data_IF_322955472912
#
_entry.id   IF_322955472912
#
_cell.length_a   1.000
_cell.length_b   1.000
_cell.length_c   1.000
_cell.angle_alpha   90.00
_cell.angle_beta   90.00
_cell.angle_gamma   90.00
#
_symmetry.space_group_name_H-M   'P 1'
#
loop_
_entity.id
_entity.type
_entity.pdbx_description
1 polymer ?
#
# COMPACT_ATOMS: atom_id res chain seq x y z
N UNK A 1 -4.14 9.96 3.00
CA UNK A 1 -3.58 8.92 3.77
C UNK A 1 -4.20 8.92 5.16
N UNK A 2 -4.19 7.62 5.33
CA UNK A 2 -5.31 7.33 6.76
C UNK A 2 -5.97 8.28 7.56
N UNK A 3 -4.48 8.96 8.33
CA UNK A 3 -5.15 9.81 8.77
C UNK A 3 -4.70 11.53 9.00
N UNK A 4 -5.62 12.46 9.00
CA UNK A 4 -5.16 13.62 8.66
C UNK A 4 -4.29 13.97 9.86
N UNK A 5 -4.12 13.69 10.55
CA UNK A 5 -3.36 14.67 11.51
C UNK A 5 -1.69 14.01 11.52
N UNK A 6 -1.28 13.08 10.97
CA UNK A 6 0.04 12.81 10.88
C UNK A 6 0.70 13.24 9.72
N UNK A 7 2.04 13.81 10.06
CA UNK A 7 3.10 14.66 9.22
C UNK A 7 3.60 13.70 7.97
N UNK A 8 2.51 13.09 7.40
CA UNK A 8 3.31 11.75 6.49
C UNK A 8 4.31 12.34 5.51
N UNK A 9 4.18 13.72 5.16
CA UNK A 9 5.49 13.55 4.60
C UNK A 9 6.94 13.61 4.81
N UNK A 10 6.96 14.36 6.29
CA UNK A 10 8.01 14.61 6.71
C UNK A 10 8.44 12.92 7.95
N UNK A 11 7.48 12.46 7.67
CA UNK A 11 7.51 11.18 8.57
C UNK A 11 7.99 10.53 7.52
N UNK A 12 7.72 10.29 6.12
CA UNK A 12 8.04 9.55 5.03
C UNK A 12 9.77 9.78 4.90
N UNK A 13 9.83 11.00 4.85
CA UNK A 13 11.47 11.52 4.00
C UNK A 13 12.30 11.49 5.44
N UNK A 14 12.18 11.14 6.59
CA UNK A 14 12.96 10.86 7.84
C UNK A 14 12.76 8.76 7.47
N UNK A 15 12.30 8.55 7.65
CA UNK A 15 12.21 7.33 7.23
C UNK A 15 13.13 6.43 6.20
N UNK A 16 13.35 7.52 5.03
CA UNK A 16 13.70 7.21 3.78
C UNK A 16 15.08 7.48 4.41
N UNK A 17 15.55 8.90 4.78
CA UNK A 17 16.64 9.17 5.22
C UNK A 17 17.70 7.97 6.16
N UNK A 18 16.88 7.32 6.76
CA UNK A 18 16.83 5.96 8.20
C UNK A 18 17.89 4.62 6.81
N UNK A 19 17.55 4.63 5.76
CA UNK A 19 17.91 3.48 4.87
C UNK A 19 19.56 3.67 4.63
N UNK A 20 20.47 3.15 4.93
CA UNK A 20 22.22 3.17 4.76
C UNK A 20 22.37 2.39 3.29
N UNK A 21 22.58 2.97 2.18
CA UNK A 21 23.31 2.77 1.07
C UNK A 21 21.95 2.33 -0.04
N UNK A 22 20.99 3.05 0.05
CA UNK A 22 19.67 2.18 -0.75
C UNK A 22 20.07 1.88 -2.11
N UNK A 23 21.33 1.96 -2.70
CA UNK A 23 21.38 1.23 -3.99
C UNK A 23 21.98 -0.07 -4.11
N UNK A 24 21.24 -1.05 -5.23
CA UNK A 24 21.69 -2.45 -5.19
C UNK A 24 22.63 -2.44 -6.54
N UNK A 25 24.33 -2.52 -6.30
CA UNK A 25 24.95 -2.17 -7.73
C UNK A 25 24.96 -1.10 -8.04
N UNK A 26 24.99 -0.03 -7.59
CA UNK A 26 24.96 1.44 -8.16
C UNK A 26 23.45 1.80 -8.24
N UNK A 27 22.64 1.04 -8.41
CA UNK A 27 21.17 1.65 -8.65
C UNK A 27 20.33 1.62 -8.19
N UNK A 28 18.94 2.48 -7.87
CA UNK A 28 18.08 2.67 -7.27
C UNK A 28 17.06 1.44 -7.73
N UNK A 29 16.82 0.51 -7.37
CA UNK A 29 15.91 -0.58 -7.81
C UNK A 29 14.47 -0.09 -7.24
N UNK A 30 13.55 -0.45 -7.48
CA UNK A 30 12.04 0.08 -6.85
C UNK A 30 11.00 -0.92 -7.17
N UNK A 31 10.69 -1.35 -6.67
CA UNK A 31 9.03 -2.48 -6.81
C UNK A 31 8.05 -1.40 -6.60
N UNK A 32 6.92 -1.73 -7.46
CA UNK A 32 5.91 -1.59 -7.41
C UNK A 32 4.60 -2.70 -7.53
N UNK A 33 3.81 -2.52 -6.70
CA UNK A 33 2.94 -3.91 -6.52
C UNK A 33 1.40 -3.76 -5.67
N UNK A 34 0.57 -3.93 -6.36
CA UNK A 34 -0.90 -4.04 -5.46
C UNK A 34 -0.68 -5.07 -4.66
N UNK A 35 -1.79 -4.75 -3.61
CA UNK A 35 -1.98 -5.35 -2.36
C UNK A 35 -3.55 -5.46 -2.43
N UNK A 36 -4.27 -6.53 -2.05
CA UNK A 36 -5.83 -6.44 -1.11
C UNK A 36 -5.79 -6.71 0.29
N UNK A 37 -6.06 -5.37 1.30
CA UNK A 37 -5.88 -6.04 2.38
C UNK A 37 -7.30 -6.49 3.13
N UNK A 38 -7.62 -7.49 3.52
CA UNK A 38 -9.02 -7.81 4.00
C UNK A 38 -9.09 -7.04 5.50
N UNK A 39 -9.82 -6.65 5.98
CA UNK A 39 -10.44 -5.57 7.15
C UNK A 39 -11.95 -6.26 8.06
N UNK A 40 -11.86 -6.32 9.00
CA UNK A 40 -12.80 -6.08 9.84
C UNK A 40 -13.45 -5.13 10.10
N UNK A 41 -14.62 -4.70 10.45
CA UNK A 41 -15.49 -3.40 10.84
C UNK A 41 -15.67 -2.86 9.56
N UNK A 42 -16.45 -1.51 10.45
CA UNK A 42 -17.69 -1.19 9.61
C UNK A 42 -16.94 0.49 8.98
N UNK A 43 -16.42 1.06 9.92
CA UNK A 43 -15.67 2.53 9.69
C UNK A 43 -14.55 1.95 9.40
N UNK A 44 -13.75 1.92 8.23
CA UNK A 44 -12.36 2.08 8.01
C UNK A 44 -12.17 2.60 6.48
N UNK A 45 -11.41 3.46 6.59
CA UNK A 45 -11.38 4.53 5.50
C UNK A 45 -10.75 3.92 4.12
N UNK A 46 -11.15 3.79 2.83
CA UNK A 46 -10.93 3.11 1.47
C UNK A 46 -11.01 1.74 2.15
N UNK A 47 -11.99 1.51 2.64
CA UNK A 47 -12.53 -0.04 2.52
C UNK A 47 -13.64 -0.26 1.56
N UNK A 48 -14.02 -1.21 0.46
CA UNK A 48 -14.65 -1.51 0.01
C UNK A 48 -15.11 -3.04 -0.66
N UNK A 49 -15.92 -3.77 -1.01
CA UNK A 49 -16.47 -4.86 -1.24
C UNK A 49 -15.02 -5.13 -3.09
N UNK A 50 -14.54 -5.46 -2.93
CA UNK A 50 -13.57 -5.68 -4.39
C UNK A 50 -13.26 -6.92 -4.50
N UNK A 51 -13.48 -7.06 -5.88
CA UNK A 51 -12.99 -8.32 -6.63
C UNK A 51 -11.70 -8.92 -6.50
N UNK A 52 -11.83 -10.01 -6.17
CA UNK A 52 -10.04 -10.32 -6.11
C UNK A 52 -10.17 -11.68 -7.15
N UNK A 53 -9.11 -11.43 -7.96
CA UNK A 53 -9.09 -12.66 -9.07
C UNK A 53 -7.86 -13.57 -8.07
N UNK A 54 -7.73 -13.55 -7.51
CA UNK A 54 -6.20 -14.35 -6.90
C UNK A 54 -7.41 -15.17 -5.96
N UNK A 55 -8.09 -14.74 -5.76
CA UNK A 55 -9.00 -16.01 -4.91
C UNK A 55 -9.13 -17.24 -5.02
N UNK A 56 -8.58 -18.06 -4.01
CA UNK A 56 -8.85 -19.71 -4.20
C UNK A 56 -10.35 -19.82 -3.71
N UNK A 57 -10.88 -21.10 -3.90
CA UNK A 57 -11.98 -21.45 -4.16
C UNK A 57 -12.77 -21.78 -2.27
N UNK A 58 -11.77 -21.41 -1.31
CA UNK A 58 -12.27 -21.06 0.11
C UNK A 58 -11.97 -20.00 0.35
N UNK A 59 -11.94 -18.76 -0.41
CA UNK A 59 -12.18 -17.40 0.08
C UNK A 59 -13.05 -17.18 -1.00
N UNK A 60 -13.22 -15.47 -0.09
CA UNK A 60 -14.13 -14.81 -0.58
C UNK A 60 -13.42 -13.72 -1.83
N UNK A 61 -14.23 -14.58 -2.99
CA UNK A 61 -14.17 -13.29 -4.57
C UNK A 61 -14.25 -11.86 -4.22
N UNK A 62 -15.26 -11.35 -3.29
CA UNK A 62 -15.94 -9.93 -2.55
C UNK A 62 -15.34 -9.83 -1.08
N UNK A 63 -13.47 -9.86 -0.99
CA UNK A 63 -13.52 -9.21 0.68
C UNK A 63 -13.86 -7.62 0.57
N UNK A 64 -14.50 -7.37 2.21
CA UNK A 64 -14.10 -5.97 2.74
C UNK A 64 -12.67 -5.93 3.36
N UNK A 65 -12.10 -4.94 2.20
CA UNK A 65 -10.79 -4.60 2.08
C UNK A 65 -10.31 -3.28 1.23
N UNK A 66 -9.23 -2.92 1.57
CA UNK A 66 -8.46 -1.85 0.94
C UNK A 66 -7.75 -2.41 -0.31
N UNK A 67 -7.79 -1.98 -0.94
CA UNK A 67 -7.02 -1.91 -2.37
C UNK A 67 -5.51 -0.58 -2.27
N UNK A 68 -4.32 -1.15 -2.33
CA UNK A 68 -3.57 -0.25 -2.68
C UNK A 68 -2.16 -0.79 -3.29
N UNK A 69 -1.62 0.71 -4.03
CA UNK A 69 -0.82 0.09 -4.19
C UNK A 69 0.67 0.49 -3.49
N UNK A 70 1.69 0.02 -3.50
CA UNK A 70 3.04 0.44 -2.91
C UNK A 70 4.00 0.55 -3.73
N UNK A 71 5.10 1.08 -3.02
CA UNK A 71 6.06 1.57 -3.86
C UNK A 71 7.21 1.69 -2.62
N UNK A 72 7.95 0.41 -3.24
CA UNK A 72 9.13 0.03 -1.94
C UNK A 72 10.36 -0.43 -2.69
N UNK A 73 11.67 -0.04 -1.75
CA UNK A 73 13.01 0.13 -2.08
C UNK A 73 13.19 -1.52 -2.19
N UNK A 74 13.87 -2.08 -3.61
CA UNK A 74 14.12 -3.32 -3.26
C UNK A 74 15.84 -3.60 -3.32
N UNK A 75 15.99 -4.11 -2.10
CA UNK A 75 17.91 -4.37 -1.07
C UNK A 75 17.68 -5.78 -1.01
N UNK A 76 19.04 -5.85 -1.43
CA UNK A 76 19.51 -7.20 -0.97
C UNK A 76 20.04 -7.10 0.68
N UNK A 77 19.06 -8.12 1.35
CA UNK A 77 19.80 -7.72 3.02
C UNK A 77 20.29 -10.06 2.97
N UNK A 78 21.16 -9.88 3.64
CA UNK A 78 21.89 -11.15 4.12
C UNK A 78 21.72 -11.99 2.62
N UNK A 79 22.08 -11.68 1.55
CA UNK A 79 21.43 -12.67 0.45
C UNK A 79 20.20 -12.76 -0.43
N UNK A 80 19.05 -11.79 0.63
CA UNK A 80 17.77 -12.23 -0.41
C UNK A 80 16.97 -10.82 -0.30
N UNK A 81 16.22 -10.93 -1.59
CA UNK A 81 15.52 -9.82 -1.69
C UNK A 81 14.33 -9.40 -0.77
N UNK A 82 14.48 -8.06 -0.28
CA UNK A 82 13.13 -7.33 0.68
C UNK A 82 12.95 -6.22 0.33
N UNK A 83 11.65 -6.05 0.20
CA UNK A 83 11.35 -4.76 -0.38
C UNK A 83 10.73 -4.09 0.76
N UNK A 84 11.71 -2.91 0.69
CA UNK A 84 11.55 -1.91 2.15
C UNK A 84 10.80 -0.88 1.96
N UNK A 85 9.77 -0.67 2.76
CA UNK A 85 8.26 0.11 2.16
C UNK A 85 8.50 1.81 2.12
N UNK A 86 8.23 1.97 1.15
CA UNK A 86 8.41 3.44 0.80
C UNK A 86 6.85 4.65 0.66
N UNK A 87 6.48 4.26 0.02
CA UNK A 87 4.71 4.76 0.41
C UNK A 87 3.84 3.94 0.04
N UNK A 88 2.52 4.45 -0.36
CA UNK A 88 1.55 3.87 -0.59
C UNK A 88 0.30 4.78 -1.15
N UNK A 89 -0.63 4.62 -2.27
CA UNK A 89 -1.93 5.13 -2.25
C UNK A 89 -2.98 4.08 -2.51
N UNK A 90 -3.61 4.68 -1.75
CA UNK A 90 -5.52 3.68 -2.06
C UNK A 90 -5.69 3.90 -3.22
N UNK A 91 -6.13 2.81 -4.35
CA UNK A 91 -7.10 2.43 -5.54
C UNK A 91 -8.22 2.24 -5.08
N UNK A 92 -8.84 3.51 -6.16
CA UNK A 92 -10.04 3.82 -5.30
C UNK A 92 -10.98 3.78 -6.96
N UNK A 93 -11.99 3.31 -6.61
CA UNK A 93 -13.03 3.31 -7.75
C UNK A 93 -13.40 5.00 -7.85
N UNK A 94 -13.33 4.81 -9.37
CA UNK A 94 -13.56 6.49 -10.32
C UNK A 94 -14.56 7.15 -9.59
N UNK A 95 -15.66 5.94 -9.60
CA UNK A 95 -17.11 6.36 -8.97
C UNK A 95 -17.51 6.68 -7.66
N UNK A 96 -16.71 6.47 -6.84
CA UNK A 96 -16.06 7.06 -5.52
C UNK A 96 -15.79 7.88 -5.40
N UNK A 97 -14.49 8.19 -6.13
CA UNK A 97 -14.43 9.76 -6.18
C UNK A 97 -14.85 11.06 -6.61
N UNK A 98 -15.59 10.65 -7.65
CA UNK A 98 -16.30 11.59 -7.96
C UNK A 98 -17.81 11.57 -7.40
N UNK A 99 -18.65 10.82 -6.41
CA UNK A 99 -19.88 10.84 -5.30
C UNK A 99 -19.41 11.58 -4.03
N UNK A 100 -18.38 12.38 -4.32
CA UNK A 100 -17.79 13.14 -2.94
C UNK A 100 -17.59 11.94 -1.79
N UNK A 101 -16.38 12.42 -0.76
CA UNK A 101 -15.76 11.82 0.10
C UNK A 101 -15.62 10.08 0.24
N UNK A 102 -15.21 9.22 -0.37
CA UNK A 102 -15.07 7.92 0.61
C UNK A 102 -15.55 7.98 2.03
N UNK A 103 -16.45 7.67 2.57
CA UNK A 103 -16.99 7.61 4.01
C UNK A 103 -15.40 6.56 4.70
N UNK A 104 -15.39 7.80 6.10
CA UNK A 104 -14.05 6.92 6.37
C UNK A 104 -14.48 5.94 7.76
#
# INVERSE_FOLDING_TARGET
MASPTLPWAGLWQTIWGLIPSPETDGRILVGLDDSIITKVGKKIFGCEAIFDHAAKSNQSKYPWAQNIVSVGLLKQVKGRWACLFLDFRFYLPLMKLNAGKPEA
#
